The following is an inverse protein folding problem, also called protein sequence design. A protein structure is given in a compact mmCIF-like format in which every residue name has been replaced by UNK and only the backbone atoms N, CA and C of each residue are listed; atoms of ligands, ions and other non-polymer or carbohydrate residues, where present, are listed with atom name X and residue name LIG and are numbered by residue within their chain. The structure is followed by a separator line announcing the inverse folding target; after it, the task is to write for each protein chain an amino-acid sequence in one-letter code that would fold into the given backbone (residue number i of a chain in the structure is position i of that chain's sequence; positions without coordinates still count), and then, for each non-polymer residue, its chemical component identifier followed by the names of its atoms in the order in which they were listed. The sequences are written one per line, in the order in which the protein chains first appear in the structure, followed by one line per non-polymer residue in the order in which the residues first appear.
data_IF_144981767935
#
_entry.id   IF_144981767935
#
_cell.length_a   1.000
_cell.length_b   1.000
_cell.length_c   1.000
_cell.angle_alpha   90.00
_cell.angle_beta   90.00
_cell.angle_gamma   90.00
#
_symmetry.space_group_name_H-M   'P 1'
#
loop_
_entity.id
_entity.type
_entity.pdbx_description
1 polymer ?
#
# COMPACT_ATOMS: atom_id res chain seq x y z
N UNK A 1 -52.39 -7.76 42.21
CA UNK A 1 -51.05 -7.29 41.85
C UNK A 1 -50.63 -6.71 43.67
N UNK A 2 -50.09 -7.18 44.21
CA UNK A 2 -49.63 -6.44 45.95
C UNK A 2 -48.91 -5.71 45.35
N UNK A 3 -48.31 -4.91 46.36
CA UNK A 3 -46.88 -3.86 46.36
C UNK A 3 -45.41 -4.66 46.04
N UNK A 4 -45.89 -5.70 46.14
CA UNK A 4 -44.02 -6.60 46.81
C UNK A 4 -44.12 -7.23 44.69
N UNK A 5 -44.86 -7.47 44.18
CA UNK A 5 -44.85 -7.95 42.54
C UNK A 5 -44.65 -6.52 41.63
N UNK A 6 -45.39 -5.82 42.04
CA UNK A 6 -45.00 -3.89 41.45
C UNK A 6 -43.62 -3.85 42.04
N UNK A 7 -42.73 -3.83 42.75
CA UNK A 7 -41.29 -3.67 43.22
C UNK A 7 -40.42 -4.80 42.19
N UNK A 8 -41.22 -5.85 42.08
CA UNK A 8 -40.00 -6.27 41.88
C UNK A 8 -40.00 -6.44 40.21
N UNK A 9 -41.45 -6.40 39.30
CA UNK A 9 -41.56 -6.22 38.06
C UNK A 9 -40.99 -4.95 37.57
N UNK A 10 -41.04 -3.72 38.09
CA UNK A 10 -40.12 -2.59 38.42
C UNK A 10 -38.10 -2.87 38.64
N UNK A 11 -37.95 -3.60 39.11
CA UNK A 11 -36.65 -3.59 39.54
C UNK A 11 -36.34 -4.46 38.07
N UNK A 12 -37.07 -5.46 37.87
CA UNK A 12 -36.90 -6.55 36.83
C UNK A 12 -36.58 -5.62 35.20
N UNK A 13 -37.49 -4.51 34.91
CA UNK A 13 -37.75 -3.82 34.15
C UNK A 13 -36.52 -3.07 33.84
N UNK A 14 -36.40 -1.82 35.37
CA UNK A 14 -34.99 -1.54 35.07
C UNK A 14 -33.29 -2.18 35.08
N UNK A 15 -33.61 -3.49 35.61
CA UNK A 15 -32.17 -4.57 35.18
C UNK A 15 -32.63 -4.47 33.97
N UNK A 16 -33.22 -4.92 33.09
CA UNK A 16 -33.37 -5.20 31.60
C UNK A 16 -33.02 -3.99 30.90
N UNK A 17 -33.53 -2.63 30.93
CA UNK A 17 -33.02 -1.29 30.22
C UNK A 17 -31.52 -1.00 30.48
N UNK A 18 -31.13 -1.45 31.67
CA UNK A 18 -29.70 -1.47 32.36
C UNK A 18 -28.99 -2.39 30.97
N UNK A 19 -29.48 -3.51 30.61
CA UNK A 19 -29.07 -4.18 29.88
C UNK A 19 -28.61 -4.11 28.65
N UNK A 20 -30.19 -3.72 28.29
CA UNK A 20 -30.32 -3.51 26.85
C UNK A 20 -29.10 -2.10 26.50
N UNK A 21 -29.07 -0.93 27.12
CA UNK A 21 -28.41 0.34 27.62
C UNK A 21 -26.93 0.10 26.63
N UNK A 22 -26.48 -1.48 28.20
CA UNK A 22 -24.83 -1.91 27.47
C UNK A 22 -24.74 -2.54 26.73
N UNK A 23 -25.77 -3.75 25.60
CA UNK A 23 -25.60 -4.00 25.09
C UNK A 23 -25.66 -3.33 23.55
N UNK A 24 -26.46 -1.58 23.70
CA UNK A 24 -26.41 -0.36 22.45
C UNK A 24 -24.95 -0.22 22.43
N UNK A 25 -24.59 0.33 23.85
CA UNK A 25 -23.25 1.21 23.98
C UNK A 25 -22.20 -0.57 22.96
N UNK A 26 -21.94 -1.53 23.53
CA UNK A 26 -20.97 -2.72 22.97
C UNK A 26 -21.21 -2.48 21.52
N UNK A 27 -22.50 -3.21 20.73
CA UNK A 27 -22.78 -2.81 19.65
C UNK A 27 -22.36 -1.61 19.06
N UNK A 28 -22.46 -0.96 19.65
CA UNK A 28 -21.75 1.11 18.73
C UNK A 28 -20.54 0.58 18.87
N UNK A 29 -19.62 0.46 19.86
CA UNK A 29 -18.15 -0.09 19.79
C UNK A 29 -17.66 -0.54 18.73
N UNK A 30 -18.33 -1.77 18.61
CA UNK A 30 -17.78 -2.84 17.78
C UNK A 30 -17.97 -2.51 16.45
N UNK A 31 -19.10 -1.59 16.40
CA UNK A 31 -19.48 -0.94 14.95
C UNK A 31 -18.28 0.20 14.83
N UNK A 32 -17.94 1.26 15.38
CA UNK A 32 -16.89 1.85 15.19
C UNK A 32 -15.38 0.98 15.28
N UNK A 33 -15.09 0.43 15.84
CA UNK A 33 -13.98 -0.84 15.43
C UNK A 33 -13.90 -1.35 13.94
N UNK A 34 -14.92 -1.52 13.77
CA UNK A 34 -15.52 -2.04 12.24
C UNK A 34 -15.07 -0.76 11.16
N UNK A 35 -15.45 0.56 11.55
CA UNK A 35 -15.46 1.18 10.43
C UNK A 35 -13.93 1.89 10.37
N UNK A 36 -13.25 1.64 11.96
CA UNK A 36 -12.00 2.05 11.71
C UNK A 36 -11.39 1.22 10.89
N UNK A 37 -11.31 -0.14 10.87
CA UNK A 37 -10.60 -0.99 10.36
C UNK A 37 -10.74 -0.83 8.64
N UNK A 38 -12.28 -0.29 8.23
CA UNK A 38 -12.33 -0.42 7.02
C UNK A 38 -11.87 0.66 6.65
N UNK A 39 -11.67 2.09 7.24
CA UNK A 39 -11.11 3.58 6.71
C UNK A 39 -9.40 2.53 6.81
N UNK A 40 -8.82 1.95 7.85
CA UNK A 40 -7.28 1.65 7.81
C UNK A 40 -6.96 1.19 6.55
N UNK A 41 -7.93 0.28 6.08
CA UNK A 41 -7.71 -0.95 4.66
C UNK A 41 -7.87 -0.31 3.77
N UNK A 42 -8.81 0.88 3.43
CA UNK A 42 -8.60 1.66 2.40
C UNK A 42 -7.64 2.78 2.33
N UNK A 43 -6.93 3.52 3.35
CA UNK A 43 -5.26 4.15 3.73
C UNK A 43 -4.41 3.29 3.38
N UNK A 44 -4.29 1.78 3.96
CA UNK A 44 -3.55 0.81 3.06
C UNK A 44 -3.59 0.83 2.14
N UNK A 45 -4.30 0.32 1.33
CA UNK A 45 -4.79 0.47 -0.11
C UNK A 45 -4.10 1.41 -1.21
N UNK A 46 -4.44 2.78 -0.70
CA UNK A 46 -4.38 3.86 -1.73
C UNK A 46 -3.15 4.10 -1.00
N UNK A 47 -2.25 3.89 -0.07
CA UNK A 47 -0.75 4.35 0.02
C UNK A 47 0.01 3.06 -0.29
N UNK A 48 0.08 1.84 -0.37
CA UNK A 48 0.90 1.16 -0.83
C UNK A 48 2.03 1.30 -2.04
N UNK A 49 0.39 1.46 -3.17
CA UNK A 49 1.32 2.31 -4.25
C UNK A 49 2.33 3.03 -4.48
N UNK A 50 1.79 4.36 -3.60
CA UNK A 50 2.30 5.29 -3.50
C UNK A 50 3.76 5.10 -2.63
N UNK A 51 3.84 4.15 -1.71
CA UNK A 51 5.11 3.63 -1.44
C UNK A 51 5.93 2.98 -2.71
N UNK A 52 5.51 2.30 -3.11
CA UNK A 52 6.29 1.43 -4.73
C UNK A 52 6.45 2.36 -5.26
N UNK A 53 6.13 3.23 -5.67
CA UNK A 53 6.47 4.27 -6.62
C UNK A 53 7.27 5.27 -5.96
N UNK A 54 7.74 5.33 -4.70
CA UNK A 54 8.39 6.50 -4.03
C UNK A 54 10.30 5.26 -4.18
N UNK A 55 9.75 4.38 -3.70
CA UNK A 55 11.31 3.21 -3.98
C UNK A 55 11.61 3.27 -5.14
N UNK A 56 10.55 2.80 -5.91
CA UNK A 56 11.22 2.76 -7.81
C UNK A 56 12.00 4.43 -7.91
N UNK A 57 11.32 5.57 -7.17
CA UNK A 57 12.23 6.91 -7.67
C UNK A 57 13.60 6.72 -7.17
N UNK A 58 13.93 6.48 -5.71
CA UNK A 58 15.06 5.80 -5.26
C UNK A 58 15.58 5.31 -5.98
N UNK A 59 15.96 4.48 -6.50
CA UNK A 59 16.12 3.20 -7.32
C UNK A 59 16.55 3.77 -8.82
N UNK A 60 15.76 4.47 -8.87
CA UNK A 60 16.13 5.07 -10.54
C UNK A 60 16.97 6.42 -10.11
N UNK A 61 17.41 7.01 -8.97
CA UNK A 61 18.11 7.94 -8.99
C UNK A 61 19.49 7.61 -8.14
N UNK A 62 19.46 6.17 -8.20
CA UNK A 62 20.51 5.48 -7.64
C UNK A 62 21.21 5.33 -9.59
N UNK A 63 20.55 4.58 -9.97
CA UNK A 63 20.94 3.79 -11.63
C UNK A 63 21.14 5.01 -12.29
N UNK A 64 20.81 6.40 -11.98
CA UNK A 64 21.33 7.54 -12.74
C UNK A 64 22.50 8.15 -12.26
N UNK A 65 22.74 7.86 -10.94
CA UNK A 65 24.28 7.98 -10.19
C UNK A 65 25.03 7.11 -11.05
N UNK A 66 24.82 5.87 -11.48
CA UNK A 66 25.71 5.20 -11.89
C UNK A 66 26.32 5.44 -13.01
N UNK A 67 25.29 5.92 -13.57
CA UNK A 67 25.23 6.54 -15.38
C UNK A 67 26.11 7.81 -15.62
N UNK A 68 25.45 8.34 -14.34
CA UNK A 68 26.58 9.86 -14.67
C UNK A 68 27.85 9.73 -14.02
N UNK A 69 28.35 8.77 -13.41
CA UNK A 69 29.90 8.00 -12.94
C UNK A 69 30.53 7.69 -14.56
N UNK A 70 29.58 6.22 -14.61
CA UNK A 70 30.46 5.38 -15.27
C UNK A 70 30.18 6.05 -17.14
N UNK A 71 29.51 6.71 -17.59
CA UNK A 71 29.08 6.88 -18.61
C UNK A 71 27.81 6.06 -18.71
N UNK A 72 27.58 6.55 -20.54
CA UNK A 72 26.43 5.38 -21.01
C UNK A 72 26.87 4.26 -21.88
N UNK A 73 26.28 2.98 -20.94
CA UNK A 73 26.71 1.86 -21.65
C UNK A 73 25.82 0.80 -21.69
N UNK A 74 26.04 -0.40 -22.06
CA UNK A 74 25.02 -1.52 -22.31
C UNK A 74 24.76 -2.21 -20.23
N UNK A 75 23.79 -1.62 -19.95
CA UNK A 75 23.92 -2.10 -18.45
C UNK A 75 22.71 -3.30 -17.99
N UNK A 76 23.20 -4.71 -18.10
CA UNK A 76 22.54 -5.58 -17.57
C UNK A 76 22.17 -5.13 -16.16
N UNK A 77 20.86 -5.62 -15.63
CA UNK A 77 19.81 -5.67 -14.38
C UNK A 77 21.01 -5.96 -13.21
N UNK A 78 21.92 -7.08 -13.25
CA UNK A 78 22.64 -7.53 -12.45
C UNK A 78 24.09 -6.59 -12.19
N UNK A 79 24.25 -5.91 -13.24
CA UNK A 79 25.56 -4.99 -13.05
C UNK A 79 24.87 -3.49 -12.34
N UNK A 80 23.88 -2.96 -12.80
CA UNK A 80 23.57 -1.87 -11.98
C UNK A 80 22.85 -2.22 -10.51
N UNK A 81 22.51 -3.44 -10.45
CA UNK A 81 21.80 -3.80 -8.69
C UNK A 81 23.48 -3.90 -8.04
N UNK A 82 24.35 -4.20 -8.44
CA UNK A 82 25.89 -4.26 -8.25
C UNK A 82 26.39 -2.64 -7.65
N UNK A 83 26.36 -2.14 -8.92
CA UNK A 83 26.63 -0.82 -8.75
C UNK A 83 26.04 0.08 -8.23
N UNK A 84 24.85 0.26 -8.02
CA UNK A 84 23.54 1.16 -7.10
C UNK A 84 23.56 0.58 -6.03
N UNK A 85 24.10 -0.64 -5.63
CA UNK A 85 23.67 -1.23 -4.31
C UNK A 85 22.43 -1.55 -4.33
N UNK A 86 21.61 -2.02 -4.94
CA UNK A 86 19.81 -2.46 -5.04
C UNK A 86 19.71 -4.12 -5.51
N UNK A 87 18.69 -4.41 -4.98
CA UNK A 87 18.24 -5.73 -5.41
C UNK A 87 18.20 -5.85 -7.21
N UNK A 88 18.36 -7.04 -7.78
CA UNK A 88 18.80 -7.49 -9.03
C UNK A 88 16.99 -6.97 -9.69
N UNK A 89 16.16 -7.66 -9.00
CA UNK A 89 14.38 -7.72 -9.19
C UNK A 89 14.15 -5.67 -9.22
N UNK A 90 14.80 -4.91 -8.13
CA UNK A 90 14.53 -3.97 -8.44
C UNK A 90 14.82 -3.11 -9.52
N UNK A 91 16.28 -3.55 -9.48
CA UNK A 91 16.99 -2.47 -10.65
C UNK A 91 16.25 -2.86 -12.18
N UNK A 92 15.73 -4.60 -12.32
CA UNK A 92 15.15 -4.78 -13.77
C UNK A 92 13.69 -4.17 -14.04
N UNK A 93 12.93 -4.17 -12.80
CA UNK A 93 11.56 -3.43 -13.01
C UNK A 93 11.63 -2.17 -13.09
N UNK A 94 13.01 -1.39 -12.61
CA UNK A 94 12.80 0.00 -12.83
C UNK A 94 13.07 0.68 -14.62
N UNK A 95 14.35 -0.54 -14.87
CA UNK A 95 15.00 -0.69 -16.26
C UNK A 95 13.38 -1.08 -16.94
N UNK A 96 13.00 -1.53 -16.75
CA UNK A 96 11.69 -1.82 -17.86
C UNK A 96 10.31 -0.68 -17.76
N UNK A 97 10.75 0.28 -16.41
CA UNK A 97 9.86 1.32 -16.33
C UNK A 97 10.61 2.33 -17.28
N UNK A 98 11.58 2.45 -17.06
CA UNK A 98 12.57 3.36 -18.07
C UNK A 98 12.48 2.88 -19.21
N UNK A 99 12.20 1.72 -19.90
CA UNK A 99 12.27 1.48 -21.29
C UNK A 99 10.93 1.67 -21.70
N UNK A 100 9.56 1.94 -20.92
CA UNK A 100 8.63 1.93 -21.23
C UNK A 100 8.18 3.36 -21.64
N UNK A 101 8.90 4.22 -20.50
CA UNK A 101 8.80 5.38 -20.89
C UNK A 101 9.81 6.27 -21.53
N UNK A 102 10.48 5.49 -22.23
CA UNK A 102 11.47 5.71 -23.34
C UNK A 102 12.80 6.16 -22.81
N UNK A 103 12.97 6.43 -21.87
CA UNK A 103 14.36 6.49 -20.86
C UNK A 103 15.60 6.22 -20.91
N UNK A 104 15.26 4.69 -21.40
CA UNK A 104 16.22 3.30 -22.13
C UNK A 104 15.86 2.61 -23.19
N UNK A 105 16.67 2.05 -23.81
CA UNK A 105 16.86 1.21 -24.79
C UNK A 105 16.49 -0.29 -24.36
N UNK A 106 15.96 -0.80 -24.92
CA UNK A 106 15.68 -2.37 -24.36
C UNK A 106 17.23 -3.32 -25.09
N UNK A 107 17.10 -4.12 -24.11
CA UNK A 107 18.82 -4.96 -24.43
C UNK A 107 18.39 -5.94 -25.53
N UNK A 108 19.19 -5.18 -27.13
CA UNK A 108 19.17 -6.31 -28.41
C UNK A 108 18.92 -4.81 -29.04
N UNK A 109 18.59 -3.71 -29.01
CA UNK A 109 18.59 -2.90 -29.64
C UNK A 109 17.79 -2.87 -30.97
N UNK A 110 16.24 -2.68 -31.43
CA UNK A 110 15.67 -1.91 -32.29
C UNK A 110 14.82 -0.69 -31.19
N UNK A 111 15.18 0.76 -31.74
CA UNK A 111 14.68 1.66 -31.12
C UNK A 111 13.23 1.56 -31.45
N UNK A 112 12.08 1.62 -30.91
CA UNK A 112 10.77 1.90 -31.72
C UNK A 112 10.56 3.42 -32.16
N UNK A 113 10.89 2.81 -33.53
CA UNK A 113 10.51 3.71 -34.46
C UNK A 113 11.59 4.24 -35.55
N UNK A 114 12.69 3.73 -36.11
CA UNK A 114 13.42 3.46 -37.25
C UNK A 114 12.32 2.77 -38.55
N UNK A 115 12.25 3.58 -39.63
CA UNK A 115 11.49 3.58 -40.48
C UNK A 115 12.28 2.56 -41.37
N UNK A 116 11.84 1.66 -42.27
CA UNK A 116 12.43 0.17 -43.13
C UNK A 116 13.48 0.83 -43.94
N UNK A 117 14.57 0.41 -44.21
CA UNK A 117 15.26 0.51 -45.19
C UNK A 117 15.07 -0.33 -46.43
#
# INVERSE_FOLDING_TARGET
MDEAERQLLAELAARTAGLVTNLQRERDRLRAAGENTAWLDRMLHETKPLAAATHDLVIFGAIRAVIERHGGGPYPAEDLAALAGVSVEDAQRVLEQMVRHGLATPPGGKPPGAPPS
#
